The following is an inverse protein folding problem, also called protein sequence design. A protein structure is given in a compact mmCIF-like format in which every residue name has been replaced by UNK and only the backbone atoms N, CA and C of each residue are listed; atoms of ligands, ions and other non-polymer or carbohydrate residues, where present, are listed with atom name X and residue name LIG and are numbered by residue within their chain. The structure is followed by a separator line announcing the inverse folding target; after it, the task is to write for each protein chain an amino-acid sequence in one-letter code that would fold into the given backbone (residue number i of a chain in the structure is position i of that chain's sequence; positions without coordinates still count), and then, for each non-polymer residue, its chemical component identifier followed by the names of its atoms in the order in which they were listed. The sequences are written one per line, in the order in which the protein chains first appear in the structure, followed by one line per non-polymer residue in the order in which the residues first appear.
data_IF_143679686270
#
_entry.id   IF_143679686270
#
_cell.length_a   1.000
_cell.length_b   1.000
_cell.length_c   1.000
_cell.angle_alpha   90.00
_cell.angle_beta   90.00
_cell.angle_gamma   90.00
#
_symmetry.space_group_name_H-M   'P 1'
#
loop_
_entity.id
_entity.type
_entity.pdbx_description
1 polymer ?
#
# COMPACT_ATOMS: atom_id res chain seq x y z
N UNK A 1 13.30 -26.80 -1.55
CA UNK A 1 13.46 -25.19 -2.29
C UNK A 1 12.27 -24.47 -1.82
N UNK A 2 12.63 -23.34 -0.37
CA UNK A 2 11.32 -23.06 -0.37
C UNK A 2 10.56 -21.98 -1.24
N UNK A 3 9.30 -22.30 -0.59
CA UNK A 3 8.26 -22.20 -1.66
C UNK A 3 8.47 -20.43 -1.83
N UNK A 4 8.51 -20.34 -3.28
CA UNK A 4 8.19 -19.07 -3.68
C UNK A 4 7.03 -18.99 -3.68
N UNK A 5 5.90 -18.34 -2.65
CA UNK A 5 4.98 -17.47 -2.82
C UNK A 5 4.98 -16.99 -4.26
N UNK A 6 4.14 -16.99 -5.28
CA UNK A 6 4.34 -16.40 -6.56
C UNK A 6 3.99 -14.69 -6.21
N UNK A 7 4.42 -13.91 -6.48
CA UNK A 7 4.40 -12.40 -6.26
C UNK A 7 2.82 -12.10 -6.18
N UNK A 8 2.48 -12.69 -7.55
CA UNK A 8 0.85 -12.28 -7.63
C UNK A 8 -0.04 -13.20 -6.56
N UNK A 9 0.32 -14.49 -5.87
CA UNK A 9 -0.39 -14.21 -4.58
C UNK A 9 -0.31 -13.42 -3.87
N UNK A 10 0.94 -13.37 -3.12
CA UNK A 10 1.44 -12.29 -2.47
C UNK A 10 0.82 -11.07 -2.30
N UNK A 11 0.63 -10.53 -3.61
CA UNK A 11 -0.31 -9.14 -4.56
C UNK A 11 -2.02 -9.05 -3.79
N UNK A 12 -2.15 -10.52 -4.28
CA UNK A 12 -3.68 -10.79 -4.11
C UNK A 12 -4.13 -10.80 -2.71
N UNK A 13 -3.11 -11.35 -2.02
CA UNK A 13 -3.50 -11.26 -0.38
C UNK A 13 -3.25 -9.75 0.23
N UNK A 14 -2.65 -9.73 0.19
CA UNK A 14 -2.33 -8.18 0.61
C UNK A 14 -3.70 -7.18 0.00
N UNK A 15 -4.02 -7.33 -1.23
CA UNK A 15 -5.10 -6.24 -2.27
C UNK A 15 -6.43 -6.86 -1.04
N UNK A 16 -6.41 -8.18 -1.37
CA UNK A 16 -7.88 -8.66 -0.13
C UNK A 16 -7.60 -8.25 1.39
N UNK A 17 -6.52 -8.39 2.09
CA UNK A 17 -6.55 -7.68 3.60
C UNK A 17 -6.65 -6.16 3.50
N UNK A 18 -6.23 -5.28 2.83
CA UNK A 18 -6.11 -4.28 2.71
C UNK A 18 -7.94 -3.57 2.29
N UNK A 19 -8.69 -4.64 1.31
CA UNK A 19 -9.94 -3.99 1.10
C UNK A 19 -10.97 -5.00 2.30
N UNK A 20 -10.27 -5.89 2.83
CA UNK A 20 -11.36 -6.51 4.01
C UNK A 20 -11.11 -5.38 5.33
N UNK A 21 -9.77 -4.90 5.50
CA UNK A 21 -9.13 -4.29 6.98
C UNK A 21 -8.51 -3.12 6.26
N UNK A 22 -8.85 -1.99 5.96
CA UNK A 22 -8.40 -0.99 5.35
C UNK A 22 -7.47 -0.65 6.67
N UNK A 23 -6.03 -0.41 6.76
CA UNK A 23 -5.29 0.42 7.40
C UNK A 23 -5.11 1.83 6.80
N UNK A 24 -4.92 2.62 7.51
CA UNK A 24 -4.56 4.33 6.78
C UNK A 24 -3.61 4.68 6.37
N UNK A 25 -2.34 3.64 6.82
CA UNK A 25 -0.92 3.88 5.51
C UNK A 25 -1.01 2.41 5.49
N UNK A 26 0.35 1.87 4.71
CA UNK A 26 1.20 1.04 4.15
C UNK A 26 2.51 1.17 3.99
N UNK A 27 3.49 -0.10 4.37
CA UNK A 27 5.29 0.16 4.25
C UNK A 27 5.16 0.61 2.45
N UNK A 28 6.69 1.23 2.16
CA UNK A 28 6.61 1.20 0.45
C UNK A 28 7.08 0.22 0.64
N UNK A 29 7.41 -1.28 0.62
CA UNK A 29 7.38 -2.47 0.00
C UNK A 29 6.05 -2.99 0.04
N UNK A 30 4.99 -2.91 0.94
CA UNK A 30 3.82 -3.44 0.44
C UNK A 30 3.37 -2.38 -0.96
N UNK A 31 3.50 -1.52 -1.29
CA UNK A 31 3.15 -0.28 -1.80
C UNK A 31 3.81 -0.78 -3.79
N UNK A 32 5.12 -1.23 -3.00
CA UNK A 32 5.90 -1.94 -4.53
C UNK A 32 5.55 -3.17 -4.66
N UNK A 33 4.66 -3.98 -4.00
CA UNK A 33 4.50 -5.30 -3.93
C UNK A 33 3.11 -4.96 -5.17
N UNK A 34 2.06 -4.16 -4.59
CA UNK A 34 0.42 -3.74 -4.86
C UNK A 34 0.91 -3.16 -6.35
N UNK A 35 1.56 -2.22 -6.44
CA UNK A 35 2.19 -1.49 -8.01
C UNK A 35 2.72 -2.47 -8.79
N UNK A 36 3.29 -3.56 -8.47
CA UNK A 36 3.99 -4.62 -9.21
C UNK A 36 5.00 -3.55 -9.66
N UNK A 37 6.05 -2.85 -9.20
CA UNK A 37 7.25 -2.44 -8.92
C UNK A 37 8.36 -2.60 -8.18
N UNK A 38 9.51 -2.62 -8.58
CA UNK A 38 11.06 -2.66 -8.05
C UNK A 38 10.81 -2.01 -6.90
N UNK A 39 11.61 -1.77 -5.78
CA UNK A 39 11.43 -1.42 -3.89
C UNK A 39 12.26 -0.29 -4.51
N UNK A 40 13.28 0.06 -5.51
CA UNK A 40 14.17 1.13 -5.94
C UNK A 40 13.09 1.83 -6.17
N UNK A 41 12.55 1.53 -7.30
CA UNK A 41 11.68 2.43 -8.21
C UNK A 41 10.11 3.10 -7.04
N UNK A 42 9.75 2.24 -6.42
CA UNK A 42 8.32 2.83 -5.17
C UNK A 42 9.14 3.81 -4.14
N UNK A 43 10.39 3.92 -3.64
CA UNK A 43 11.18 4.54 -3.37
C UNK A 43 11.29 6.14 -3.60
N UNK A 44 11.87 5.95 -5.45
CA UNK A 44 11.56 7.29 -6.02
C UNK A 44 10.11 7.36 -6.49
N UNK A 45 8.87 6.83 -6.36
CA UNK A 45 7.45 7.43 -6.45
C UNK A 45 7.43 8.26 -5.69
N UNK A 46 7.77 7.67 -4.23
CA UNK A 46 7.32 8.58 -3.43
C UNK A 46 8.49 9.85 -2.67
N UNK A 47 9.59 9.61 -3.13
CA UNK A 47 10.60 11.37 -2.95
C UNK A 47 10.22 11.93 -4.38
N UNK A 48 9.35 11.06 -5.03
CA UNK A 48 9.16 12.76 -6.04
C UNK A 48 7.75 13.04 -6.43
N UNK A 49 6.94 12.29 -4.96
CA UNK A 49 5.34 12.91 -4.95
C UNK A 49 4.75 12.37 -5.92
N UNK A 50 4.81 11.32 -6.55
CA UNK A 50 3.67 10.54 -7.45
C UNK A 50 2.91 10.12 -6.67
N UNK A 51 3.08 9.62 -5.47
CA UNK A 51 2.12 8.81 -4.77
C UNK A 51 2.06 9.74 -3.84
N UNK A 52 1.25 9.95 -2.64
CA UNK A 52 1.46 10.17 -1.20
C UNK A 52 1.57 9.57 -0.39
N UNK A 53 2.64 10.00 0.57
CA UNK A 53 2.99 9.47 1.71
C UNK A 53 2.98 10.72 2.92
N UNK A 54 2.64 9.74 3.98
CA UNK A 54 3.20 10.09 5.42
C UNK A 54 5.20 10.07 5.34
N UNK A 55 5.12 11.12 5.71
CA UNK A 55 6.87 11.45 5.62
C UNK A 55 7.49 11.90 6.60
N UNK A 56 7.83 11.14 7.94
CA UNK A 56 8.32 11.67 9.15
C UNK A 56 9.14 11.32 9.51
N UNK A 57 10.15 12.33 9.43
CA UNK A 57 11.87 12.20 9.60
C UNK A 57 12.43 11.54 8.75
N UNK A 58 12.71 10.00 9.00
CA UNK A 58 13.02 8.63 8.81
C UNK A 58 11.80 7.61 8.20
N UNK A 59 11.43 7.65 8.69
CA UNK A 59 9.95 6.49 8.67
C UNK A 59 8.92 7.77 7.53
N UNK A 60 8.95 6.68 6.33
CA UNK A 60 7.84 6.70 5.46
C UNK A 60 7.01 5.73 4.97
N UNK A 61 5.70 6.25 5.32
CA UNK A 61 4.43 5.57 5.34
C UNK A 61 3.67 5.95 3.88
N UNK A 62 2.88 4.83 2.68
CA UNK A 62 2.13 5.29 1.45
C UNK A 62 0.72 5.51 1.94
N UNK A 63 0.18 6.14 2.04
CA UNK A 63 -1.64 6.46 2.40
C UNK A 63 -2.25 5.29 1.22
N UNK A 64 -2.98 4.65 1.85
CA UNK A 64 -3.87 3.30 1.52
C UNK A 64 -4.54 4.00 0.88
N UNK A 65 -5.24 4.68 0.94
CA UNK A 65 -6.60 5.31 0.22
C UNK A 65 -6.55 5.99 -1.58
N UNK A 66 -5.54 6.71 -1.23
CA UNK A 66 -4.92 7.26 -2.37
C UNK A 66 -4.31 6.34 -3.13
N UNK A 67 -3.69 5.73 -2.95
CA UNK A 67 -2.97 4.43 -3.56
C UNK A 67 -4.30 3.35 -4.35
N UNK A 68 -5.36 2.90 -3.18
CA UNK A 68 -6.03 1.88 -3.84
C UNK A 68 -6.72 2.73 -4.62
N UNK A 69 -7.28 3.98 -4.65
CA UNK A 69 -7.96 4.54 -5.85
C UNK A 69 -7.73 4.88 -7.54
N UNK A 70 -6.01 5.53 -7.03
CA UNK A 70 -5.32 5.55 -8.14
C UNK A 70 -4.87 3.69 -9.11
N UNK A 71 -4.86 3.04 -8.15
CA UNK A 71 -4.80 1.32 -8.75
C UNK A 71 -6.36 1.16 -9.41
N UNK A 72 -7.52 2.04 -9.35
CA UNK A 72 -8.66 1.69 -9.62
C UNK A 72 -9.63 0.85 -8.75
N UNK A 73 -9.48 0.34 -7.25
CA UNK A 73 -10.32 -0.23 -6.28
C UNK A 73 -11.27 0.85 -5.99
N UNK A 74 -11.98 0.49 -5.83
CA UNK A 74 -13.33 1.35 -4.83
C UNK A 74 -13.27 1.27 -3.37
N UNK A 75 -12.41 1.80 -2.45
CA UNK A 75 -12.52 1.72 -1.18
C UNK A 75 -13.82 2.67 -0.92
N UNK A 76 -14.65 1.57 0.30
CA UNK A 76 -15.66 2.43 1.15
C UNK A 76 -14.77 2.99 2.40
N UNK A 77 -14.58 4.46 2.16
CA UNK A 77 -14.53 4.94 3.54
C UNK A 77 -15.59 5.10 4.69
N UNK A 78 -14.94 3.64 4.89
CA UNK A 78 -15.27 2.94 6.06
C UNK A 78 -15.40 3.91 7.18
N UNK A 79 -16.06 4.51 7.62
CA UNK A 79 -15.85 5.13 9.31
C UNK A 79 -14.98 4.86 10.17
N UNK A 80 -13.71 5.48 10.21
CA UNK A 80 -13.04 4.85 11.33
C UNK A 80 -13.63 4.66 12.04
N UNK A 81 -14.03 3.68 13.00
CA UNK A 81 -14.99 4.41 14.17
C UNK A 81 -14.50 4.36 15.40
N UNK A 82 -13.99 6.03 15.46
CA UNK A 82 -13.57 5.72 16.88
C UNK A 82 -14.02 5.69 17.87
N UNK A 83 -13.98 4.52 18.50
CA UNK A 83 -14.81 4.04 19.76
C UNK A 83 -13.55 4.93 20.81
N UNK A 84 -13.80 5.93 21.36
CA UNK A 84 -13.80 6.52 22.27
C UNK A 84 -13.71 5.82 23.52
#
# INVERSE_FOLDING_TARGET
MPARIDKTEERAALTARLLAHPVPTITVEEYALLADRSRPKAYEDVREGRVDADVRGRSIRVLTIPLLRSLGYDVPLAPVALTH
#
